data_IF_462570699329
#
_entry.id   IF_462570699329
#
_cell.length_a   1.000
_cell.length_b   1.000
_cell.length_c   1.000
_cell.angle_alpha   90.00
_cell.angle_beta   90.00
_cell.angle_gamma   90.00
#
_symmetry.space_group_name_H-M   'P 1'
#
loop_
_entity.id
_entity.type
_entity.pdbx_description
1 polymer ?
#
# COMPACT_ATOMS: atom_id res chain seq x y z
N UNK A 1 -31.44 -26.21 -13.57
CA UNK A 1 -31.92 -24.87 -13.21
C UNK A 1 -33.30 -24.75 -13.66
N UNK A 2 -34.05 -25.43 -14.84
CA UNK A 2 -35.18 -25.63 -14.81
C UNK A 2 -36.48 -26.44 -14.09
N UNK A 3 -36.07 -27.65 -13.79
CA UNK A 3 -36.73 -28.48 -12.73
C UNK A 3 -36.68 -27.79 -11.22
N UNK A 4 -35.69 -26.80 -10.75
CA UNK A 4 -35.85 -25.75 -9.58
C UNK A 4 -37.34 -24.66 -9.95
N UNK A 5 -37.01 -23.77 -11.41
CA UNK A 5 -37.93 -22.94 -11.24
C UNK A 5 -39.19 -23.74 -11.36
N UNK A 6 -39.61 -24.64 -12.14
CA UNK A 6 -40.92 -25.52 -12.27
C UNK A 6 -41.56 -25.51 -10.47
N UNK A 7 -40.62 -26.17 -9.71
CA UNK A 7 -40.82 -26.36 -8.30
C UNK A 7 -41.59 -25.13 -7.73
N UNK A 8 -40.74 -23.90 -8.14
CA UNK A 8 -40.90 -22.75 -7.01
C UNK A 8 -42.18 -22.16 -7.74
N UNK A 9 -43.07 -22.42 -9.12
CA UNK A 9 -43.82 -22.16 -9.62
C UNK A 9 -45.20 -22.86 -9.06
N UNK A 10 -44.81 -23.97 -9.25
CA UNK A 10 -46.20 -25.31 -8.50
C UNK A 10 -46.61 -24.76 -7.17
N UNK A 11 -45.55 -24.08 -6.43
CA UNK A 11 -45.63 -23.65 -5.09
C UNK A 11 -46.08 -22.39 -4.63
N UNK A 12 -45.82 -21.65 -5.88
CA UNK A 12 -46.59 -19.86 -6.05
C UNK A 12 -48.05 -20.61 -6.15
N UNK A 13 -48.30 -21.30 -6.85
CA UNK A 13 -49.68 -21.60 -7.31
C UNK A 13 -50.83 -22.18 -6.68
N UNK A 14 -50.04 -23.18 -5.59
CA UNK A 14 -51.19 -23.68 -5.04
C UNK A 14 -51.17 -22.37 -3.61
N UNK A 15 -50.74 -21.64 -3.21
CA UNK A 15 -50.39 -20.15 -2.32
C UNK A 15 -51.11 -19.16 -2.91
N UNK A 16 -51.93 -19.25 -3.98
CA UNK A 16 -52.33 -18.06 -4.58
C UNK A 16 -53.74 -18.13 -5.26
N UNK A 17 -54.56 -16.64 -5.16
CA UNK A 17 -56.14 -17.26 -4.82
C UNK A 17 -56.50 -15.51 -5.99
N UNK A 18 -57.15 -16.37 -6.82
CA UNK A 18 -57.83 -15.42 -7.89
C UNK A 18 -58.87 -14.02 -7.15
N UNK A 19 -58.42 -12.90 -7.55
CA UNK A 19 -59.96 -12.06 -6.26
C UNK A 19 -59.67 -10.74 -7.28
N UNK A 20 -60.17 -9.96 -7.79
CA UNK A 20 -60.73 -8.53 -8.59
C UNK A 20 -59.73 -8.21 -9.79
N UNK A 21 -59.19 -9.16 -10.62
CA UNK A 21 -57.88 -9.10 -11.47
C UNK A 21 -57.29 -9.39 -11.05
N UNK A 22 -56.11 -9.51 -9.18
CA UNK A 22 -54.86 -9.64 -8.79
C UNK A 22 -55.05 -10.80 -8.83
N UNK A 23 -53.78 -11.63 -8.26
CA UNK A 23 -53.38 -12.74 -8.17
C UNK A 23 -53.04 -12.48 -6.71
N UNK A 24 -53.38 -12.93 -5.47
CA UNK A 24 -53.53 -12.76 -4.39
C UNK A 24 -52.28 -13.90 -3.54
N UNK A 25 -51.35 -13.40 -3.02
CA UNK A 25 -50.46 -14.10 -2.02
C UNK A 25 -51.09 -14.40 -1.08
N UNK A 26 -51.24 -15.79 0.02
CA UNK A 26 -51.80 -16.31 0.56
C UNK A 26 -50.32 -17.08 1.55
N UNK A 27 -49.36 -16.84 1.23
CA UNK A 27 -48.15 -17.50 1.93
C UNK A 27 -47.55 -16.15 2.89
N UNK A 28 -46.55 -16.12 3.37
CA UNK A 28 -45.68 -15.78 4.54
C UNK A 28 -45.76 -14.00 3.29
N UNK A 29 -45.79 -13.03 4.53
CA UNK A 29 -45.51 -11.34 3.98
C UNK A 29 -45.33 -10.77 5.13
N UNK A 30 -44.20 -10.04 4.98
CA UNK A 30 -43.36 -9.38 6.41
C UNK A 30 -42.86 -8.19 5.44
N UNK A 31 -42.67 -6.90 5.79
CA UNK A 31 -41.95 -5.66 5.26
C UNK A 31 -41.85 -5.39 3.87
N UNK A 32 -43.87 -5.77 3.92
CA UNK A 32 -44.43 -5.20 2.74
C UNK A 32 -44.40 -5.67 1.28
N UNK A 33 -43.71 -7.23 1.83
CA UNK A 33 -43.15 -8.38 0.41
C UNK A 33 -43.44 -10.13 0.78
N UNK A 34 -43.68 -10.45 -0.30
CA UNK A 34 -43.83 -12.05 -0.29
C UNK A 34 -43.06 -12.29 -0.14
N UNK A 35 -42.97 -13.93 0.38
CA UNK A 35 -42.01 -14.58 0.28
C UNK A 35 -41.99 -16.23 0.61
N UNK A 36 -41.83 -16.67 -0.21
CA UNK A 36 -41.66 -18.46 -0.47
C UNK A 36 -40.67 -19.21 0.13
N UNK A 37 -40.61 -20.08 1.66
CA UNK A 37 -39.41 -20.73 1.73
C UNK A 37 -39.21 -22.05 0.75
N UNK A 38 -38.41 -22.40 0.52
CA UNK A 38 -37.83 -23.53 -0.91
C UNK A 38 -36.82 -24.26 -0.02
N UNK A 39 -37.07 -24.84 0.95
CA UNK A 39 -36.06 -26.22 1.01
C UNK A 39 -35.17 -26.66 0.40
N UNK A 40 -35.38 -26.60 -0.54
CA UNK A 40 -34.34 -27.52 -1.73
C UNK A 40 -32.89 -26.54 -1.72
N UNK A 41 -33.14 -25.12 -1.51
CA UNK A 41 -32.60 -24.09 -1.89
C UNK A 41 -31.71 -23.53 0.00
N UNK A 42 -32.87 -24.22 0.97
CA UNK A 42 -32.47 -23.12 2.16
C UNK A 42 -32.33 -21.77 2.34
N UNK A 43 -33.05 -21.48 1.40
CA UNK A 43 -33.52 -19.69 1.68
C UNK A 43 -35.08 -19.64 1.17
N UNK A 44 -35.37 -18.18 1.53
CA UNK A 44 -36.34 -17.62 1.70
C UNK A 44 -35.87 -16.96 -0.06
N UNK A 45 -37.08 -16.94 -0.39
CA UNK A 45 -37.66 -16.41 -2.23
C UNK A 45 -38.38 -15.24 -1.78
N UNK A 46 -37.87 -13.80 -2.53
CA UNK A 46 -38.93 -12.87 -2.69
C UNK A 46 -40.03 -13.48 -4.07
N UNK A 47 -41.45 -13.26 -3.87
CA UNK A 47 -41.97 -14.01 -4.69
C UNK A 47 -42.41 -13.05 -5.97
N UNK A 48 -42.39 -11.71 -5.55
CA UNK A 48 -42.87 -10.63 -6.58
C UNK A 48 -41.80 -10.41 -7.50
N UNK A 49 -40.12 -10.51 -6.75
CA UNK A 49 -39.01 -10.77 -7.57
C UNK A 49 -38.39 -11.53 -9.08
N UNK A 50 -39.21 -12.58 -7.87
CA UNK A 50 -38.76 -13.93 -8.60
C UNK A 50 -39.64 -14.02 -10.20
N UNK A 51 -40.87 -13.96 -9.72
CA UNK A 51 -41.80 -13.12 -11.15
C UNK A 51 -41.24 -12.56 -11.88
N UNK A 52 -41.10 -11.07 -11.64
CA UNK A 52 -40.75 -10.70 -12.36
C UNK A 52 -39.61 -11.00 -13.21
N UNK A 53 -38.43 -11.62 -12.31
CA UNK A 53 -37.02 -12.05 -13.34
C UNK A 53 -37.65 -13.19 -13.86
N UNK A 54 -38.60 -13.55 -13.92
CA UNK A 54 -38.97 -14.75 -15.17
C UNK A 54 -39.57 -14.44 -16.53
N UNK A 55 -40.27 -13.28 -16.36
CA UNK A 55 -40.90 -12.89 -17.78
C UNK A 55 -40.10 -11.68 -17.88
N UNK A 56 -39.55 -11.08 -17.22
CA UNK A 56 -38.46 -9.82 -17.78
C UNK A 56 -37.08 -9.84 -17.06
N UNK A 57 -36.38 -8.60 -17.76
CA UNK A 57 -35.07 -8.73 -17.64
C UNK A 57 -34.30 -8.17 -15.77
N UNK A 58 -33.68 -8.81 -15.29
CA UNK A 58 -33.14 -9.04 -13.96
C UNK A 58 -33.58 -6.97 -13.17
N UNK A 59 -34.15 -6.87 -12.14
CA UNK A 59 -34.39 -6.11 -11.82
C UNK A 59 -33.15 -5.35 -11.49
N UNK A 60 -32.35 -4.28 -11.47
CA UNK A 60 -31.14 -3.96 -11.50
C UNK A 60 -31.17 -2.89 -10.00
N UNK A 61 -30.06 -2.51 -9.53
CA UNK A 61 -29.57 -2.92 -7.81
C UNK A 61 -29.73 -1.62 -7.79
N UNK A 62 -30.28 -0.58 -8.94
CA UNK A 62 -30.56 1.06 -8.62
C UNK A 62 -31.72 1.07 -8.66
N UNK A 63 -32.96 0.17 -9.08
CA UNK A 63 -34.04 0.31 -9.46
C UNK A 63 -35.14 -0.43 -7.96
N UNK A 64 -36.05 -0.27 -7.60
CA UNK A 64 -37.21 -1.02 -7.19
C UNK A 64 -38.74 -1.52 -7.63
N UNK A 65 -38.76 -2.60 -7.28
CA UNK A 65 -39.94 -3.16 -8.04
C UNK A 65 -41.23 -2.66 -7.01
N UNK A 66 -42.39 -2.14 -7.71
CA UNK A 66 -43.88 -1.24 -7.19
C UNK A 66 -44.94 -2.07 -7.74
N UNK A 67 -45.74 -1.99 -6.72
CA UNK A 67 -47.02 -2.03 -7.42
C UNK A 67 -47.84 -0.93 -7.77
N UNK A 68 -49.05 -1.39 -9.32
CA UNK A 68 -49.63 0.04 -9.62
C UNK A 68 -50.95 -0.60 -8.98
N UNK A 69 -51.46 -1.67 -8.36
CA UNK A 69 -52.42 -2.05 -7.99
C UNK A 69 -52.50 -1.54 -6.27
N UNK A 70 -53.26 -1.23 -5.55
CA UNK A 70 -53.50 -0.94 -3.75
C UNK A 70 -53.09 -2.03 -2.85
N UNK A 71 -52.95 -3.48 -3.77
CA UNK A 71 -52.71 -4.55 -3.14
C UNK A 71 -51.44 -4.99 -3.34
N UNK A 72 -50.98 -4.86 -1.89
CA UNK A 72 -49.20 -5.17 -1.65
C UNK A 72 -49.07 -6.66 -1.92
N UNK A 73 -50.48 -7.36 -1.73
CA UNK A 73 -50.10 -9.22 -2.34
C UNK A 73 -50.20 -10.02 -3.44
N UNK A 74 -50.41 -8.61 -4.19
CA UNK A 74 -50.35 -9.11 -5.68
C UNK A 74 -48.84 -9.83 -6.06
N UNK A 75 -49.39 -11.10 -6.92
CA UNK A 75 -48.56 -11.33 -7.58
C UNK A 75 -48.48 -11.28 -9.24
N UNK A 76 -49.94 -10.31 -9.80
CA UNK A 76 -49.83 -10.56 -11.40
C UNK A 76 -48.25 -9.70 -12.02
N UNK A 77 -47.87 -10.13 -12.84
CA UNK A 77 -46.43 -9.41 -13.10
C UNK A 77 -47.10 -7.81 -13.82
N UNK A 78 -48.17 -7.84 -14.83
CA UNK A 78 -48.80 -6.75 -15.21
C UNK A 78 -49.67 -5.54 -14.14
N UNK A 79 -48.89 -5.76 -12.79
CA UNK A 79 -49.49 -5.38 -12.20
C UNK A 79 -48.22 -4.31 -11.14
N UNK A 80 -46.78 -5.11 -11.60
CA UNK A 80 -45.17 -4.85 -11.07
C UNK A 80 -45.15 -3.49 -12.31
N UNK A 81 -44.24 -3.00 -11.46
CA UNK A 81 -43.68 -1.51 -12.53
C UNK A 81 -42.10 -1.24 -11.57
N UNK A 82 -41.23 -1.03 -12.70
CA UNK A 82 -39.66 -0.77 -12.00
C UNK A 82 -40.08 0.84 -12.20
N UNK A 83 -39.32 1.33 -10.76
CA UNK A 83 -39.20 2.58 -10.39
C UNK A 83 -37.39 2.58 -9.93
N UNK A 84 -37.11 3.98 -10.40
CA UNK A 84 -35.81 4.28 -9.88
C UNK A 84 -35.47 4.23 -8.35
N UNK A 85 -34.90 3.82 -7.11
CA UNK A 85 -34.47 3.91 -5.91
C UNK A 85 -34.29 5.59 -5.46
N UNK A 86 -34.96 6.39 -4.44
CA UNK A 86 -35.05 7.14 -4.34
C UNK A 86 -33.69 7.78 -3.82
N UNK A 87 -32.76 8.80 -4.58
CA UNK A 87 -31.73 8.98 -4.36
C UNK A 87 -31.19 10.69 -4.42
N UNK A 88 -31.85 11.03 -5.66
CA UNK A 88 -31.83 12.17 -6.25
C UNK A 88 -32.18 12.79 -5.26
N UNK A 89 -33.34 13.24 -4.68
CA UNK A 89 -34.28 14.00 -4.03
C UNK A 89 -33.23 14.60 -2.69
N UNK A 90 -32.65 14.01 -2.25
CA UNK A 90 -31.50 14.01 -1.02
C UNK A 90 -30.24 14.84 -1.60
N UNK A 91 -29.77 14.32 -2.41
CA UNK A 91 -28.67 15.35 -2.54
C UNK A 91 -28.74 16.78 -2.83
N UNK A 92 -29.79 17.42 -3.95
CA UNK A 92 -30.23 18.69 -3.70
C UNK A 92 -30.31 19.22 -2.75
N UNK A 93 -31.39 18.59 -1.53
CA UNK A 93 -31.84 19.37 -0.21
C UNK A 93 -30.44 19.48 0.25
N UNK A 94 -29.52 18.78 0.49
CA UNK A 94 -28.52 18.90 1.18
C UNK A 94 -27.20 19.97 0.76
N UNK A 95 -27.27 20.18 -0.78
CA UNK A 95 -26.32 21.05 -1.51
C UNK A 95 -27.03 22.36 -1.02
N UNK A 96 -28.54 22.71 -1.30
CA UNK A 96 -29.28 24.22 -0.60
C UNK A 96 -29.15 24.28 0.08
N UNK A 97 -28.62 23.74 1.45
CA UNK A 97 -28.73 23.86 2.39
C UNK A 97 -26.81 24.03 2.80
N UNK A 98 -26.42 23.15 2.01
CA UNK A 98 -24.87 23.85 2.17
C UNK A 98 -24.57 25.50 1.16
N UNK A 99 -25.00 25.66 0.48
CA UNK A 99 -24.80 26.78 -0.39
C UNK A 99 -25.53 28.02 1.02
N UNK A 100 -26.53 27.73 1.60
CA UNK A 100 -27.36 28.87 2.71
C UNK A 100 -26.24 28.96 3.55
N UNK A 101 -25.49 28.49 3.98
CA UNK A 101 -24.59 28.28 5.35
C UNK A 101 -22.90 28.66 4.27
N UNK A 102 -22.69 29.64 3.10
CA UNK A 102 -21.27 29.45 2.53
C UNK A 102 -21.44 30.80 1.90
N UNK A 103 -20.35 31.66 1.37
CA UNK A 103 -20.31 32.72 1.08
C UNK A 103 -19.15 32.47 -0.18
N UNK A 104 -19.26 33.21 -1.53
CA UNK A 104 -18.38 33.20 -2.69
C UNK A 104 -16.98 34.09 -1.80
N UNK A 105 -16.12 33.63 -2.36
CA UNK A 105 -14.63 34.35 -1.91
C UNK A 105 -14.08 34.80 -3.58
N UNK A 106 -14.32 35.92 -3.77
CA UNK A 106 -14.08 36.60 -5.39
C UNK A 106 -12.78 37.23 -5.61
N UNK A 107 -11.62 36.59 -4.37
CA UNK A 107 -10.46 37.32 -4.29
C UNK A 107 -9.22 35.89 -5.17
N UNK A 108 -9.85 34.94 -5.08
CA UNK A 108 -9.13 34.07 -6.17
C UNK A 108 -10.02 32.63 -6.55
N UNK A 109 -10.12 32.92 -8.12
CA UNK A 109 -10.37 32.26 -9.21
C UNK A 109 -9.73 30.65 -9.51
N UNK A 110 -10.29 29.49 -9.59
CA UNK A 110 -9.96 28.28 -9.79
C UNK A 110 -10.44 27.56 -10.89
N UNK A 111 -9.92 27.38 -11.99
CA UNK A 111 -10.85 26.50 -13.27
C UNK A 111 -11.75 27.52 -13.61
N UNK A 112 -11.98 28.85 -13.75
CA UNK A 112 -13.22 29.42 -13.82
C UNK A 112 -14.03 29.67 -12.58
N UNK A 113 -14.00 29.03 -11.44
CA UNK A 113 -14.46 29.71 -10.47
C UNK A 113 -14.01 29.90 -9.27
N UNK A 114 -14.88 31.02 -8.54
CA UNK A 114 -14.87 31.02 -7.25
C UNK A 114 -14.99 30.30 -6.11
N UNK A 115 -14.15 31.01 -4.96
CA UNK A 115 -14.32 29.60 -3.81
C UNK A 115 -15.89 29.56 -3.27
N UNK A 116 -16.01 28.67 -2.94
CA UNK A 116 -17.59 28.30 -1.85
C UNK A 116 -17.42 28.03 -0.70
N UNK A 117 -16.90 29.14 0.14
CA UNK A 117 -16.21 29.53 1.95
C UNK A 117 -17.48 28.80 2.35
N UNK A 118 -17.24 27.62 3.65
CA UNK A 118 -18.02 27.44 4.63
C UNK A 118 -18.30 28.58 5.50
N UNK A 119 -19.42 28.43 6.05
CA UNK A 119 -19.41 29.48 7.01
C UNK A 119 -20.24 29.03 8.30
N UNK A 120 -20.71 27.64 8.28
CA UNK A 120 -20.77 27.05 9.16
C UNK A 120 -19.89 26.79 10.12
N UNK A 121 -19.77 25.20 11.24
CA UNK A 121 -19.35 24.67 12.09
C UNK A 121 -18.14 24.04 11.25
N UNK A 122 -16.93 24.11 12.07
CA UNK A 122 -15.45 23.47 11.81
C UNK A 122 -15.10 23.07 12.64
N UNK A 123 -13.82 21.72 12.40
CA UNK A 123 -13.29 20.74 13.32
C UNK A 123 -12.13 21.97 13.98
N UNK A 124 -11.73 21.00 14.82
CA UNK A 124 -10.37 21.44 15.50
C UNK A 124 -9.45 21.60 14.74
N UNK A 125 -9.23 20.76 13.39
CA UNK A 125 -8.23 20.92 11.91
C UNK A 125 -8.65 22.27 11.21
N UNK A 126 -9.55 22.82 11.27
CA UNK A 126 -9.93 23.92 10.40
C UNK A 126 -10.71 23.30 9.59
N UNK A 127 -11.74 22.06 9.26
CA UNK A 127 -12.31 21.60 8.08
C UNK A 127 -13.80 22.15 8.37
N UNK A 128 -14.86 22.53 7.74
CA UNK A 128 -16.05 22.82 7.39
C UNK A 128 -16.72 21.08 7.80
N UNK A 129 -17.53 20.89 8.49
CA UNK A 129 -18.06 19.91 8.39
C UNK A 129 -19.94 20.19 8.92
N UNK A 130 -20.89 19.58 8.29
CA UNK A 130 -22.19 19.50 8.44
C UNK A 130 -23.33 18.17 8.36
N UNK A 131 -24.03 18.29 9.14
CA UNK A 131 -24.71 17.04 9.36
C UNK A 131 -26.28 16.44 8.33
N UNK A 132 -25.48 15.16 8.65
CA UNK A 132 -26.77 14.36 7.24
C UNK A 132 -27.41 13.32 7.90
N UNK A 133 -28.26 13.07 8.17
CA UNK A 133 -29.08 11.89 8.44
C UNK A 133 -28.57 10.93 10.02
N UNK A 134 -28.32 12.15 10.68
CA UNK A 134 -27.59 12.00 12.26
C UNK A 134 -25.85 11.61 12.34
N UNK A 135 -25.57 11.95 11.36
CA UNK A 135 -24.14 11.69 11.03
C UNK A 135 -23.23 13.07 10.74
N UNK A 136 -22.10 13.28 11.05
CA UNK A 136 -21.38 14.48 10.73
C UNK A 136 -20.38 14.11 9.19
N UNK A 137 -20.24 14.91 8.90
CA UNK A 137 -19.69 14.91 7.32
C UNK A 137 -18.97 16.16 6.90
N UNK A 138 -17.55 16.04 6.25
CA UNK A 138 -16.80 17.24 5.79
C UNK A 138 -17.45 17.62 5.16
N UNK A 139 -17.46 19.05 4.80
CA UNK A 139 -18.24 20.02 3.63
C UNK A 139 -17.57 19.55 2.41
N UNK A 140 -16.13 19.63 1.91
CA UNK A 140 -15.58 19.10 1.20
C UNK A 140 -16.05 17.54 0.40
N UNK A 141 -16.13 16.58 1.10
CA UNK A 141 -16.61 15.71 1.23
C UNK A 141 -18.17 15.32 0.39
N UNK A 142 -18.80 16.05 1.39
CA UNK A 142 -20.42 16.39 0.66
C UNK A 142 -20.55 16.81 0.07
N UNK A 143 -20.01 18.06 -0.61
CA UNK A 143 -19.68 18.29 -1.91
C UNK A 143 -19.19 17.70 -2.74
N UNK A 144 -18.19 16.94 -2.81
CA UNK A 144 -17.75 15.38 -4.23
C UNK A 144 -18.44 14.62 -4.02
N UNK A 145 -19.21 13.98 -3.25
CA UNK A 145 -20.80 13.47 -3.59
C UNK A 145 -21.54 13.75 -4.32
N UNK A 146 -21.85 15.18 -3.98
CA UNK A 146 -23.23 15.70 -4.45
C UNK A 146 -22.48 15.44 -6.31
N UNK A 147 -21.53 15.47 -6.59
CA UNK A 147 -20.97 16.19 -7.79
C UNK A 147 -20.59 14.66 -9.01
N UNK A 148 -20.42 13.84 -8.08
CA UNK A 148 -19.95 12.38 -8.48
C UNK A 148 -20.93 11.14 -8.23
N UNK A 149 -21.51 11.13 -9.40
CA UNK A 149 -22.99 10.14 -9.04
C UNK A 149 -22.16 8.37 -9.15
N UNK A 150 -21.13 8.18 -9.02
CA UNK A 150 -20.37 6.81 -9.42
C UNK A 150 -20.53 6.61 -7.46
N UNK A 151 -20.40 7.52 -6.24
CA UNK A 151 -20.24 7.30 -5.36
C UNK A 151 -22.03 7.04 -4.54
N UNK A 152 -22.29 6.09 -4.51
CA UNK A 152 -23.92 5.73 -3.73
C UNK A 152 -23.90 6.71 -2.28
N UNK A 153 -22.89 6.19 -1.13
CA UNK A 153 -22.66 7.05 0.15
C UNK A 153 -21.37 7.70 0.29
N UNK A 154 -21.42 8.80 1.14
CA UNK A 154 -19.83 9.33 1.58
C UNK A 154 -18.88 9.05 1.74
N UNK A 155 -19.33 7.61 2.35
CA UNK A 155 -18.27 6.30 2.71
C UNK A 155 -17.65 5.64 2.05
N UNK A 156 -18.14 5.62 0.90
CA UNK A 156 -17.68 4.49 -0.13
C UNK A 156 -16.22 5.50 -1.20
N UNK A 157 -16.34 7.06 -0.86
CA UNK A 157 -15.15 7.61 -1.18
C UNK A 157 -14.05 7.32 -0.53
N UNK A 158 -13.35 7.25 -1.42
CA UNK A 158 -11.17 6.86 -0.86
C UNK A 158 -11.45 6.89 0.59
N UNK A 159 -10.71 7.02 1.25
CA UNK A 159 -10.11 7.35 2.67
C UNK A 159 -8.66 7.71 2.85
N UNK A 160 -7.99 8.38 3.57
CA UNK A 160 -6.91 7.90 4.22
C UNK A 160 -6.68 6.49 4.61
N UNK A 161 -7.71 5.87 5.72
CA UNK A 161 -8.05 4.52 6.04
C UNK A 161 -8.21 3.47 5.08
N UNK A 162 -7.92 3.81 3.72
CA UNK A 162 -8.08 2.20 3.01
C UNK A 162 -6.50 2.16 2.25
N UNK A 163 -6.36 1.14 2.09
CA UNK A 163 -4.79 0.44 1.54
C UNK A 163 -4.07 1.63 0.29
N UNK A 164 -4.71 2.72 -0.47
CA UNK A 164 -4.26 3.45 -1.32
C UNK A 164 -4.08 4.98 -0.52
N UNK A 165 -4.18 5.07 0.70
CA UNK A 165 -3.80 6.74 1.34
C UNK A 165 -4.46 7.72 0.26
N UNK A 166 -5.78 7.70 -0.32
CA UNK A 166 -6.43 8.51 -1.06
C UNK A 166 -7.30 9.45 0.00
N UNK A 167 -7.13 10.67 -0.51
CA UNK A 167 -7.53 11.95 -0.08
C UNK A 167 -8.64 12.52 -0.96
N UNK A 168 -9.48 13.48 -0.05
CA UNK A 168 -10.24 14.70 -1.09
C UNK A 168 -9.29 15.70 -1.15
N UNK A 169 -8.74 16.58 -1.68
CA UNK A 169 -7.54 17.68 -1.96
C UNK A 169 -8.09 18.94 -2.13
N UNK A 170 -8.04 20.06 -1.79
CA UNK A 170 -8.07 21.34 -2.45
C UNK A 170 -7.30 21.82 -3.28
N UNK A 171 -7.44 22.13 -4.56
CA UNK A 171 -6.79 22.81 -5.58
C UNK A 171 -6.14 24.32 -4.90
N UNK A 172 -7.81 24.79 -4.47
CA UNK A 172 -7.60 26.37 -4.01
C UNK A 172 -6.68 26.81 -2.68
N UNK A 173 -6.27 25.77 -2.04
CA UNK A 173 -5.52 25.55 -0.84
C UNK A 173 -6.21 26.30 0.57
N UNK A 174 -7.38 26.71 0.30
CA UNK A 174 -8.55 26.76 1.29
C UNK A 174 -9.21 25.76 1.84
N UNK A 175 -9.11 25.00 2.99
CA UNK A 175 -9.65 23.71 3.75
C UNK A 175 -11.43 24.43 4.42
N UNK A 176 -11.70 25.31 4.11
CA UNK A 176 -13.02 25.84 4.10
C UNK A 176 -13.67 26.15 2.65
N UNK A 177 -13.35 25.73 1.31
CA UNK A 177 -13.58 25.85 -0.15
C UNK A 177 -14.53 24.50 -0.23
N UNK A 178 -15.50 24.56 -0.87
CA UNK A 178 -16.20 23.06 -1.16
C UNK A 178 -16.82 23.16 -2.77
N UNK A 179 -16.58 24.20 -3.35
CA UNK A 179 -16.14 24.29 -5.12
C UNK A 179 -15.90 23.12 -5.56
N UNK A 180 -17.27 22.23 -6.10
CA UNK A 180 -16.47 20.99 -6.84
C UNK A 180 -15.24 20.86 -7.61
N UNK A 181 -15.37 22.07 -8.72
CA UNK A 181 -14.31 21.86 -9.42
C UNK A 181 -12.65 22.11 -8.93
N UNK A 182 -13.17 22.96 -7.18
CA UNK A 182 -11.47 22.75 -6.33
C UNK A 182 -11.36 21.66 -5.93
N UNK A 183 -12.09 20.33 -6.08
CA UNK A 183 -11.92 19.12 -5.56
C UNK A 183 -11.69 18.06 -6.15
N UNK A 184 -10.65 17.12 -6.00
CA UNK A 184 -9.64 16.21 -6.36
C UNK A 184 -9.20 15.07 -5.46
N UNK A 185 -9.52 13.80 -6.03
CA UNK A 185 -8.97 12.70 -5.28
C UNK A 185 -7.83 12.42 -5.58
N UNK A 186 -6.76 12.50 -4.31
CA UNK A 186 -5.00 12.72 -4.55
C UNK A 186 -4.62 11.91 -3.47
N UNK A 187 -3.90 11.10 -3.76
CA UNK A 187 -2.64 10.44 -2.48
C UNK A 187 -1.85 11.51 -1.69
N UNK A 188 -1.90 11.49 -0.51
CA UNK A 188 -1.29 11.98 0.49
C UNK A 188 0.33 12.92 0.03
N UNK A 189 1.11 12.00 -0.99
CA UNK A 189 2.05 12.49 -0.76
C UNK A 189 1.92 13.17 -2.43
N UNK A 190 0.36 13.42 -3.32
CA UNK A 190 0.30 14.55 -4.23
C UNK A 190 -0.35 15.80 -4.26
N UNK A 191 -0.72 15.43 -2.42
CA UNK A 191 -1.72 16.47 -2.15
C UNK A 191 -0.65 17.12 -1.30
N UNK A 192 0.37 16.79 -0.52
CA UNK A 192 1.42 17.52 -0.06
C UNK A 192 2.41 18.26 -0.74
N UNK A 193 2.54 17.49 -1.98
CA UNK A 193 3.34 18.10 -3.33
C UNK A 193 2.73 19.54 -4.02
N UNK A 194 1.71 19.21 -4.07
CA UNK A 194 0.31 20.39 -4.88
C UNK A 194 0.63 21.80 -3.93
N UNK A 195 0.32 21.15 -2.38
CA UNK A 195 0.25 22.35 -1.71
C UNK A 195 1.13 23.12 -1.09
N UNK A 196 2.69 21.90 -0.87
CA UNK A 196 3.70 23.00 -1.18
C UNK A 196 4.39 23.83 -2.68
N UNK A 197 3.58 23.24 -3.81
CA UNK A 197 4.10 24.29 -5.21
C UNK A 197 3.20 25.43 -4.98
N UNK A 198 1.38 25.39 -4.47
CA UNK A 198 1.28 26.27 -4.38
C UNK A 198 1.19 27.18 -3.36
N UNK A 199 1.55 26.90 -2.47
CA UNK A 199 2.23 27.77 -1.19
C UNK A 199 3.36 28.38 -1.67
N UNK A 200 4.49 27.88 -2.55
CA UNK A 200 5.52 28.29 -3.11
C UNK A 200 6.90 28.11 -2.19
N UNK A 201 6.17 26.88 -0.89
CA UNK A 201 7.38 26.55 -0.39
C UNK A 201 7.75 25.51 -0.59
N UNK A 202 7.94 24.65 -1.90
CA UNK A 202 8.18 23.73 -2.19
C UNK A 202 10.02 23.54 -2.30
N UNK A 203 11.35 23.69 -1.66
CA UNK A 203 12.20 23.50 -1.93
C UNK A 203 13.15 22.83 -2.97
N UNK A 204 13.19 23.77 -4.07
CA UNK A 204 13.51 22.51 -5.55
C UNK A 204 14.43 23.32 -6.00
N UNK A 205 15.34 22.84 -6.76
CA UNK A 205 16.34 23.67 -8.07
C UNK A 205 16.82 24.84 -7.29
N UNK A 206 16.94 26.05 -7.86
CA UNK A 206 17.54 26.77 -6.69
C UNK A 206 17.40 27.38 -5.85
N UNK A 207 15.97 26.95 -5.11
CA UNK A 207 15.66 27.09 -3.81
C UNK A 207 15.79 26.38 -2.66
N UNK A 208 16.46 25.32 -3.12
CA UNK A 208 17.50 24.20 -2.46
C UNK A 208 18.73 24.75 -2.06
N UNK A 209 18.75 24.59 -0.33
CA UNK A 209 19.80 25.28 -0.29
C UNK A 209 21.21 24.29 -0.31
N UNK A 210 20.67 23.28 -1.16
CA UNK A 210 22.27 21.89 -1.27
C UNK A 210 22.28 22.62 -2.68
N UNK A 211 21.92 23.05 -3.43
CA UNK A 211 21.49 23.09 -4.98
C UNK A 211 22.97 23.76 -5.17
N UNK A 212 23.55 23.48 -6.68
CA UNK A 212 24.79 23.82 -6.75
C UNK A 212 25.34 25.03 -7.53
N UNK A 213 23.87 24.35 -8.56
CA UNK A 213 23.91 25.26 -9.95
C UNK A 213 22.67 26.04 -10.24
N UNK A 214 22.53 26.59 -11.22
CA UNK A 214 21.18 27.59 -11.30
C UNK A 214 20.44 26.84 -12.63
N UNK A 215 19.05 27.18 -12.79
CA UNK A 215 18.35 26.65 -13.38
C UNK A 215 18.62 26.75 -14.90
N UNK A 216 19.22 27.44 -15.50
CA UNK A 216 19.81 27.59 -16.62
C UNK A 216 20.93 26.63 -16.79
N UNK A 217 21.88 26.42 -16.07
CA UNK A 217 22.89 25.52 -16.24
C UNK A 217 22.31 23.81 -16.12
N UNK A 218 21.28 23.83 -15.50
CA UNK A 218 20.26 22.25 -15.34
C UNK A 218 19.73 22.17 -16.76
N UNK A 219 19.01 23.07 -17.13
CA UNK A 219 18.97 23.27 -18.54
C UNK A 219 19.78 23.11 -19.76
N UNK A 220 20.88 23.91 -19.90
CA UNK A 220 22.18 23.21 -20.50
C UNK A 220 21.98 21.77 -20.65
N UNK A 221 22.56 21.44 -19.36
CA UNK A 221 22.99 19.89 -18.76
C UNK A 221 21.95 18.97 -19.37
N UNK A 222 20.67 19.45 -19.30
CA UNK A 222 19.39 18.54 -19.79
C UNK A 222 19.61 18.21 -21.05
N UNK A 223 19.77 19.17 -21.85
CA UNK A 223 19.59 19.86 -23.45
C UNK A 223 20.82 18.68 -24.26
N UNK A 224 21.93 18.71 -23.36
CA UNK A 224 22.85 18.20 -24.05
C UNK A 224 23.39 16.65 -24.13
N UNK A 225 22.20 16.12 -23.78
CA UNK A 225 22.05 14.63 -23.71
C UNK A 225 21.35 14.33 -24.82
N UNK A 226 22.02 13.70 -26.20
CA UNK A 226 21.90 13.17 -27.06
C UNK A 226 21.91 11.74 -27.07
N UNK A 227 21.58 10.90 -28.13
CA UNK A 227 21.55 9.70 -28.42
C UNK A 227 22.90 9.64 -28.96
N UNK A 228 23.74 8.15 -29.00
CA UNK A 228 24.99 7.61 -29.12
C UNK A 228 25.18 7.71 -30.52
N UNK A 229 24.30 8.06 -31.40
CA UNK A 229 24.62 7.89 -32.98
C UNK A 229 24.47 9.45 -33.36
N UNK A 230 24.30 10.41 -32.51
CA UNK A 230 24.60 11.88 -33.05
C UNK A 230 25.74 12.38 -32.70
N UNK A 231 26.01 13.16 -33.58
CA UNK A 231 27.91 13.79 -34.06
C UNK A 231 28.10 15.24 -33.07
N UNK A 232 27.12 15.22 -32.16
CA UNK A 232 27.68 16.07 -30.87
C UNK A 232 27.20 15.17 -29.57
N UNK A 233 27.41 14.18 -29.64
CA UNK A 233 27.15 12.73 -28.18
C UNK A 233 28.29 12.94 -27.47
N UNK A 234 28.12 13.63 -26.25
CA UNK A 234 29.01 13.57 -24.96
C UNK A 234 28.92 12.66 -24.07
N UNK A 235 29.68 11.99 -24.13
CA UNK A 235 29.60 10.56 -22.84
C UNK A 235 29.20 12.06 -21.40
N UNK A 236 28.77 11.20 -20.22
CA UNK A 236 28.01 11.91 -18.85
C UNK A 236 29.53 12.76 -18.26
N UNK A 237 31.23 12.17 -18.66
CA UNK A 237 32.25 12.44 -18.05
C UNK A 237 32.52 13.72 -18.63
N UNK A 238 32.19 13.31 -20.05
CA UNK A 238 32.50 14.58 -21.08
C UNK A 238 31.70 15.76 -20.98
N UNK A 239 30.59 15.76 -20.48
CA UNK A 239 29.37 16.66 -20.49
C UNK A 239 29.75 17.44 -19.00
N UNK A 240 30.60 16.51 -17.82
CA UNK A 240 30.60 16.76 -16.84
C UNK A 240 31.62 18.21 -16.67
N UNK A 241 32.74 17.68 -17.53
CA UNK A 241 33.63 18.36 -17.90
C UNK A 241 33.77 19.87 -18.57
N UNK A 242 32.77 19.53 -19.44
CA UNK A 242 32.48 21.07 -20.29
C UNK A 242 31.72 22.16 -19.54
N UNK A 243 30.72 21.40 -19.22
CA UNK A 243 30.29 22.13 -18.22
C UNK A 243 30.36 22.48 -16.78
N UNK A 244 31.51 22.50 -16.45
CA UNK A 244 32.26 22.32 -15.13
C UNK A 244 31.51 21.94 -13.60
N UNK A 245 31.16 20.89 -14.13
CA UNK A 245 30.08 20.37 -12.80
C UNK A 245 30.75 19.02 -12.44
N UNK A 246 30.65 18.53 -11.49
CA UNK A 246 30.66 17.25 -10.75
C UNK A 246 29.85 16.54 -11.39
N UNK A 247 30.67 15.11 -11.79
CA UNK A 247 29.80 14.04 -12.31
C UNK A 247 28.47 13.86 -11.92
N UNK A 248 28.34 14.21 -10.24
CA UNK A 248 27.11 13.26 -9.98
C UNK A 248 26.05 14.32 -10.26
N UNK A 249 26.23 15.72 -10.90
CA UNK A 249 25.43 16.09 -10.59
C UNK A 249 24.64 16.21 -12.25
N UNK A 250 25.53 15.68 -13.34
CA UNK A 250 24.67 15.31 -14.52
C UNK A 250 24.07 14.01 -14.28
N UNK A 251 24.47 13.10 -13.47
CA UNK A 251 24.22 12.12 -13.67
C UNK A 251 22.62 11.93 -13.03
N UNK A 252 22.35 12.80 -11.79
CA UNK A 252 21.02 13.45 -11.11
C UNK A 252 20.31 13.47 -12.21
N UNK A 253 20.62 14.76 -12.97
CA UNK A 253 20.34 15.50 -13.52
C UNK A 253 19.25 14.54 -14.98
N UNK A 254 20.47 13.86 -15.73
CA UNK A 254 20.00 12.77 -16.30
C UNK A 254 19.20 11.71 -16.24
N UNK A 255 19.36 11.38 -14.74
CA UNK A 255 18.36 10.28 -14.19
C UNK A 255 16.44 11.16 -13.95
N UNK A 256 17.11 12.59 -14.00
CA UNK A 256 16.07 13.13 -13.43
C UNK A 256 15.49 13.03 -11.94
N UNK A 257 16.77 12.57 -11.07
CA UNK A 257 16.61 12.71 -9.65
C UNK A 257 16.81 13.87 -8.89
N UNK A 258 17.33 14.76 -9.76
CA UNK A 258 17.29 16.35 -9.85
C UNK A 258 16.60 17.26 -10.65
N UNK A 259 16.26 18.51 -10.85
CA UNK A 259 15.94 19.05 -12.15
C UNK A 259 14.64 18.73 -12.64
N UNK A 260 13.62 17.69 -12.39
CA UNK A 260 12.76 16.90 -13.54
C UNK A 260 11.74 17.54 -13.95
N UNK A 261 11.70 19.23 -13.04
CA UNK A 261 10.62 20.05 -13.62
C UNK A 261 10.97 20.70 -15.29
N UNK A 262 12.01 21.06 -15.38
CA UNK A 262 13.06 21.45 -16.03
C UNK A 262 12.24 20.84 -17.38
N UNK A 263 11.83 20.60 -18.33
CA UNK A 263 11.49 20.14 -19.79
C UNK A 263 13.03 19.46 -20.74
N UNK A 264 13.17 18.27 -21.33
CA UNK A 264 14.11 17.96 -22.15
C UNK A 264 13.99 18.82 -23.05
N UNK A 265 14.88 18.95 -24.28
CA UNK A 265 15.48 18.95 -25.49
C UNK A 265 14.02 18.88 -26.23
N UNK A 266 13.28 18.39 -26.40
CA UNK A 266 12.09 17.94 -26.87
C UNK A 266 10.47 18.41 -25.95
N UNK A 267 10.75 19.28 -24.90
CA UNK A 267 9.80 19.83 -24.36
C UNK A 267 9.34 19.09 -23.10
N UNK A 268 9.68 17.77 -22.80
CA UNK A 268 9.17 16.88 -22.37
C UNK A 268 9.78 16.95 -20.72
N UNK A 269 8.58 17.09 -19.61
CA UNK A 269 8.81 16.91 -18.52
C UNK A 269 8.85 15.10 -18.14
N UNK A 270 9.40 14.64 -17.19
CA UNK A 270 9.51 13.65 -16.33
C UNK A 270 8.49 13.62 -15.52
N UNK A 271 7.38 13.41 -15.36
CA UNK A 271 6.37 12.92 -14.28
C UNK A 271 6.54 12.00 -13.48
N UNK A 272 6.63 12.16 -12.48
CA UNK A 272 6.94 11.43 -10.96
C UNK A 272 7.00 9.87 -11.32
N UNK A 273 5.42 9.73 -11.79
CA UNK A 273 4.95 8.28 -12.19
C UNK A 273 6.14 7.39 -12.99
N UNK A 274 6.23 8.22 -14.12
CA UNK A 274 7.48 7.79 -15.53
C UNK A 274 8.92 7.33 -14.30
N UNK A 275 9.19 8.50 -13.83
CA UNK A 275 10.34 8.06 -12.93
C UNK A 275 10.83 7.03 -12.30
N UNK A 276 9.48 6.72 -11.65
CA UNK A 276 9.71 5.75 -10.83
C UNK A 276 9.90 4.58 -11.33
N UNK A 277 8.95 4.29 -12.48
CA UNK A 277 8.70 3.37 -13.70
C UNK A 277 10.08 3.41 -14.39
N UNK A 278 10.98 3.94 -14.71
CA UNK A 278 12.34 3.77 -15.37
C UNK A 278 12.90 3.46 -13.99
N UNK A 279 13.05 4.28 -12.97
CA UNK A 279 14.22 3.09 -11.46
C UNK A 279 13.61 2.07 -11.55
N UNK A 280 12.11 1.01 -11.40
CA UNK A 280 12.23 -0.04 -11.33
C UNK A 280 12.54 -1.17 -12.03
N UNK A 281 12.41 -0.30 -13.65
CA UNK A 281 13.06 -1.10 -14.93
C UNK A 281 15.00 -1.18 -14.47
N UNK A 282 15.31 0.12 -14.36
CA UNK A 282 17.19 -0.51 -14.06
C UNK A 282 17.24 -1.08 -13.11
N UNK A 283 16.48 -1.12 -11.73
CA UNK A 283 16.99 -2.19 -11.00
C UNK A 283 16.56 -3.70 -11.38
N UNK A 284 15.25 -3.84 -12.07
CA UNK A 284 15.22 -5.28 -12.11
C UNK A 284 16.36 -5.63 -13.60
N UNK A 285 16.65 -5.01 -14.18
CA UNK A 285 17.54 -5.18 -15.34
C UNK A 285 18.97 -5.40 -14.47
N UNK A 286 19.14 -4.36 -13.74
CA UNK A 286 20.71 -5.10 -13.24
C UNK A 286 20.42 -5.96 -11.99
N UNK A 287 19.16 -6.81 -11.97
CA UNK A 287 18.91 -8.26 -10.86
C UNK A 287 19.31 -9.01 -12.12
N UNK A 288 18.83 -8.81 -12.85
CA UNK A 288 19.04 -10.11 -13.94
C UNK A 288 20.15 -10.38 -15.03
N UNK A 289 21.12 -9.25 -14.91
CA UNK A 289 22.82 -8.78 -15.57
C UNK A 289 22.87 -9.69 -15.33
N UNK A 290 24.57 -10.49 -15.93
CA UNK A 290 25.26 -11.16 -15.75
C UNK A 290 26.28 -10.21 -15.34
N UNK A 291 27.37 -10.55 -14.18
CA UNK A 291 28.16 -9.49 -13.60
C UNK A 291 29.53 -10.24 -14.59
N UNK A 292 30.43 -9.02 -15.13
CA UNK A 292 31.74 -8.98 -15.87
C UNK A 292 32.91 -9.04 -14.79
N UNK A 293 33.68 -9.58 -14.93
CA UNK A 293 35.01 -9.64 -14.09
C UNK A 293 35.71 -8.25 -13.51
N UNK A 294 35.61 -7.07 -13.95
CA UNK A 294 35.60 -6.10 -13.94
C UNK A 294 34.98 -5.43 -12.64
N UNK A 295 33.17 -5.83 -12.96
CA UNK A 295 32.48 -5.60 -11.98
C UNK A 295 32.32 -6.50 -10.57
N UNK A 296 32.83 -7.53 -10.62
CA UNK A 296 33.24 -8.51 -9.63
C UNK A 296 34.63 -8.11 -8.57
N UNK A 297 35.22 -7.15 -9.52
CA UNK A 297 36.70 -6.72 -9.08
C UNK A 297 36.25 -5.34 -8.70
N UNK A 298 34.89 -4.35 -8.80
CA UNK A 298 34.87 -3.50 -8.17
C UNK A 298 34.07 -3.68 -6.78
N UNK A 299 33.63 -4.73 -6.85
CA UNK A 299 33.05 -5.07 -5.84
C UNK A 299 33.37 -5.41 -4.83
N UNK A 300 34.85 -6.22 -4.93
CA UNK A 300 35.43 -6.95 -3.67
C UNK A 300 36.62 -5.40 -3.02
N UNK A 301 36.67 -4.60 -4.13
CA UNK A 301 37.48 -3.36 -3.86
C UNK A 301 36.14 -2.54 -2.73
N UNK A 302 35.18 -2.67 -2.67
CA UNK A 302 33.56 -1.83 -1.77
C UNK A 302 33.82 -2.51 -0.96
N UNK A 303 34.19 -3.98 -0.88
CA UNK A 303 33.92 -4.83 0.63
C UNK A 303 35.27 -4.37 1.18
N UNK A 304 36.23 -4.18 0.74
CA UNK A 304 37.29 -4.31 1.71
C UNK A 304 37.50 -2.91 2.17
N UNK A 305 37.40 -1.81 1.28
CA UNK A 305 37.19 -0.54 1.83
C UNK A 305 36.01 -0.16 2.63
N UNK A 306 35.26 -0.80 2.99
CA UNK A 306 34.66 -0.61 4.38
C UNK A 306 34.79 -1.70 5.03
N UNK A 307 35.88 -2.64 5.77
CA UNK A 307 35.98 -3.06 6.81
C UNK A 307 36.99 -3.05 7.06
N UNK A 308 37.19 -3.69 8.35
CA UNK A 308 38.41 -4.11 8.97
C UNK A 308 38.52 -5.18 9.54
N UNK A 309 39.79 -5.77 9.60
CA UNK A 309 39.95 -6.98 10.48
C UNK A 309 40.11 -6.86 12.24
N UNK A 310 39.27 -7.92 12.52
CA UNK A 310 38.90 -7.68 14.14
C UNK A 310 40.11 -8.91 14.81
N UNK A 311 40.99 -8.16 14.73
CA UNK A 311 42.42 -9.13 15.64
C UNK A 311 41.61 -9.19 17.10
N UNK A 312 41.10 -8.50 17.66
CA UNK A 312 40.84 -8.96 19.17
C UNK A 312 39.65 -9.69 19.15
N UNK A 313 38.89 -10.13 18.09
CA UNK A 313 37.53 -11.52 17.97
C UNK A 313 38.41 -12.73 18.33
N UNK A 314 37.33 -13.72 18.76
CA UNK A 314 37.96 -15.24 17.84
C UNK A 314 38.06 -15.35 16.92
N UNK A 315 39.48 -16.12 16.48
CA UNK A 315 39.13 -16.87 15.15
C UNK A 315 38.05 -17.93 14.85
N UNK A 316 37.87 -17.79 14.03
CA UNK A 316 37.23 -19.19 13.43
C UNK A 316 38.35 -19.76 11.86
N UNK A 317 38.07 -20.80 11.82
CA UNK A 317 38.83 -21.66 11.20
C UNK A 317 40.54 -20.95 10.69
N UNK A 318 40.91 -20.67 11.71
CA UNK A 318 42.34 -19.80 12.11
C UNK A 318 42.45 -18.57 11.35
N UNK A 319 41.05 -17.85 10.50
CA UNK A 319 40.98 -16.61 10.15
C UNK A 319 40.03 -15.72 11.35
N UNK A 320 40.75 -14.54 11.55
CA UNK A 320 39.77 -13.56 11.96
C UNK A 320 38.71 -13.40 11.31
N UNK A 321 37.08 -12.43 11.78
CA UNK A 321 35.76 -11.96 11.42
C UNK A 321 36.95 -10.69 10.64
N UNK A 322 36.19 -10.11 9.51
CA UNK A 322 36.16 -9.37 8.23
C UNK A 322 34.47 -8.41 9.03
N UNK A 323 35.14 -7.33 9.63
CA UNK A 323 33.84 -6.74 9.98
C UNK A 323 33.55 -5.42 9.34
N UNK A 324 32.11 -5.73 8.40
CA UNK A 324 31.79 -3.87 7.78
C UNK A 324 31.42 -2.90 8.75
N UNK A 325 31.81 -1.67 8.62
CA UNK A 325 32.28 -0.81 8.52
C UNK A 325 31.06 0.45 8.62
N UNK A 326 30.14 0.01 7.06
CA UNK A 326 29.12 0.96 6.54
C UNK A 326 27.91 0.63 7.16
N UNK A 327 27.10 1.03 6.46
CA UNK A 327 25.99 0.88 6.91
C UNK A 327 25.19 -0.41 7.38
N UNK A 328 24.33 -0.17 8.43
CA UNK A 328 24.12 -1.97 9.12
C UNK A 328 22.22 -1.30 8.90
N UNK A 329 21.71 -2.37 9.08
CA UNK A 329 20.42 -2.42 9.37
C UNK A 329 20.00 -3.09 10.60
N UNK A 330 18.53 -2.61 10.92
CA UNK A 330 18.11 -2.94 12.04
C UNK A 330 18.20 -4.31 12.78
N UNK A 331 18.25 -5.45 12.16
CA UNK A 331 18.70 -6.85 12.50
C UNK A 331 20.13 -7.71 12.30
N UNK A 332 21.41 -5.89 12.13
CA UNK A 332 22.70 -6.23 12.39
C UNK A 332 23.18 -6.61 11.04
N UNK A 333 22.87 -6.59 9.87
CA UNK A 333 23.44 -6.89 8.84
C UNK A 333 24.06 -5.71 8.12
N UNK A 334 24.84 -6.08 7.22
CA UNK A 334 25.51 -4.74 6.54
C UNK A 334 24.97 -4.76 5.67
N UNK A 335 24.89 -3.28 4.69
CA UNK A 335 23.82 -3.22 3.86
C UNK A 335 25.12 -2.37 2.94
N UNK A 336 25.06 -2.94 1.39
CA UNK A 336 25.61 -2.11 0.35
C UNK A 336 24.95 -2.19 -0.72
N UNK A 337 25.27 -0.88 -1.68
CA UNK A 337 24.75 -0.77 -3.34
C UNK A 337 26.40 -0.92 -4.03
N UNK A 338 25.79 -2.15 -4.49
CA UNK A 338 26.47 -2.33 -5.55
C UNK A 338 25.92 -2.71 -7.09
N UNK A 339 26.66 -2.58 -8.16
CA UNK A 339 25.91 -2.56 -9.77
C UNK A 339 24.35 -2.32 -9.26
N UNK A 340 24.23 -1.09 -9.17
CA UNK A 340 22.77 -0.75 -9.24
C UNK A 340 21.83 -2.01 -8.43
N UNK A 341 22.06 -2.36 -7.36
CA UNK A 341 21.09 -3.17 -7.00
C UNK A 341 21.70 -2.86 -5.21
N UNK A 342 21.06 -3.35 -4.49
CA UNK A 342 21.46 -3.39 -3.05
C UNK A 342 20.81 -4.26 -2.16
N UNK A 343 22.25 -5.05 -1.66
CA UNK A 343 22.28 -6.34 -1.14
C UNK A 343 23.06 -6.34 0.29
N UNK A 344 22.74 -7.33 0.94
CA UNK A 344 23.74 -7.21 2.32
C UNK A 344 25.00 -7.96 2.13
N UNK A 345 25.72 -6.59 2.88
CA UNK A 345 27.20 -6.97 3.13
C UNK A 345 28.01 -8.75 2.47
N UNK A 346 27.28 -9.81 3.41
CA UNK A 346 27.65 -11.15 3.30
C UNK A 346 27.46 -11.25 2.52
N UNK A 347 26.47 -11.59 1.48
CA UNK A 347 25.99 -11.73 -0.04
C UNK A 347 26.87 -11.49 -1.10
N UNK A 348 27.16 -10.03 -0.91
CA UNK A 348 27.79 -9.72 -1.89
C UNK A 348 29.34 -10.14 -1.46
N UNK A 349 29.65 -10.37 -0.61
CA UNK A 349 31.25 -11.18 0.11
C UNK A 349 31.02 -12.85 -0.78
N UNK A 350 30.03 -13.19 -0.36
CA UNK A 350 29.68 -14.90 -1.18
C UNK A 350 29.66 -14.52 -2.65
N UNK A 351 29.07 -13.58 -3.22
CA UNK A 351 29.11 -13.31 -4.93
C UNK A 351 30.19 -13.30 -5.12
N UNK A 352 31.38 -12.31 -4.42
CA UNK A 352 32.77 -12.13 -4.96
C UNK A 352 33.42 -13.37 -5.06
N UNK A 353 33.43 -14.16 -3.64
CA UNK A 353 34.18 -15.23 -3.33
C UNK A 353 33.86 -16.24 -4.38
N UNK A 354 32.77 -16.60 -4.49
CA UNK A 354 31.99 -17.91 -5.95
C UNK A 354 32.01 -17.00 -7.22
N UNK A 355 32.30 -15.92 -7.45
CA UNK A 355 32.24 -15.35 -9.09
C UNK A 355 30.86 -15.68 -9.71
N UNK A 356 29.50 -15.59 -8.66
CA UNK A 356 28.26 -15.86 -9.19
C UNK A 356 27.78 -14.74 -8.49
N UNK A 357 26.49 -14.57 -8.95
CA UNK A 357 25.22 -14.10 -8.76
C UNK A 357 23.90 -14.71 -8.55
N UNK A 358 24.40 -15.86 -9.04
CA UNK A 358 23.20 -16.85 -8.44
C UNK A 358 23.48 -18.02 -7.67
N UNK A 359 22.59 -17.72 -6.76
CA UNK A 359 22.48 -18.81 -5.50
C UNK A 359 22.40 -20.29 -5.42
N UNK A 360 21.37 -20.61 -6.81
CA UNK A 360 20.27 -21.32 -6.99
C UNK A 360 19.71 -21.58 -5.88
N UNK A 361 18.93 -20.61 -5.24
CA UNK A 361 18.30 -20.74 -4.08
C UNK A 361 18.35 -20.85 -2.69
N UNK A 362 20.02 -21.41 -2.73
CA UNK A 362 20.66 -21.15 -1.59
C UNK A 362 20.85 -19.87 -0.60
N UNK A 363 20.82 -20.12 0.25
CA UNK A 363 20.70 -19.06 1.40
C UNK A 363 22.43 -18.56 1.77
N UNK A 364 22.78 -17.72 2.08
CA UNK A 364 24.34 -17.09 2.45
C UNK A 364 24.58 -17.55 4.30
N UNK A 365 25.56 -18.44 4.46
CA UNK A 365 25.71 -18.31 6.13
C UNK A 365 26.62 -17.67 6.32
N UNK A 366 26.84 -17.78 7.73
CA UNK A 366 27.90 -17.19 8.55
C UNK A 366 28.26 -18.08 9.75
N UNK A 367 29.43 -19.11 9.04
CA UNK A 367 29.99 -19.83 9.81
C UNK A 367 30.72 -19.44 11.38
N UNK A 368 31.25 -18.36 11.47
CA UNK A 368 31.31 -17.16 12.78
C UNK A 368 30.41 -17.25 12.98
N UNK A 369 29.05 -17.41 13.05
CA UNK A 369 28.20 -16.50 14.07
C UNK A 369 28.05 -14.88 14.07
N UNK A 370 28.66 -14.42 13.15
CA UNK A 370 29.08 -13.14 13.23
C UNK A 370 28.44 -12.18 12.20
N UNK A 371 26.90 -11.77 12.44
CA UNK A 371 26.35 -10.93 11.29
C UNK A 371 26.69 -9.83 10.26
N UNK A 372 27.94 -9.18 10.65
CA UNK A 372 28.57 -7.88 10.40
C UNK A 372 30.21 -8.45 9.86
N UNK A 373 30.06 -9.93 9.86
CA UNK A 373 31.00 -9.91 9.72
C UNK A 373 31.09 -10.59 7.72
N UNK A 374 32.10 -10.47 6.86
CA UNK A 374 32.15 -10.37 5.75
C UNK A 374 33.80 -11.05 5.27
N UNK A 375 34.02 -11.74 6.32
CA UNK A 375 35.27 -12.53 5.54
C UNK A 375 34.81 -14.17 4.78
N UNK A 376 35.79 -13.68 3.35
CA UNK A 376 35.12 -14.66 2.63
C UNK A 376 35.19 -16.29 2.87
N UNK A 377 36.36 -16.76 3.74
CA UNK A 377 36.49 -18.40 4.77
C UNK A 377 35.54 -18.07 5.44
N UNK A 378 34.66 -17.29 6.02
CA UNK A 378 33.46 -17.12 6.62
C UNK A 378 32.22 -17.29 6.51
N UNK A 379 32.11 -17.04 4.79
CA UNK A 379 30.35 -17.60 4.25
C UNK A 379 30.78 -18.42 3.29
N UNK A 380 29.92 -18.99 3.25
CA UNK A 380 29.40 -20.19 2.01
C UNK A 380 27.85 -19.79 1.82
N UNK A 381 27.26 -20.51 0.43
CA UNK A 381 26.21 -21.04 0.24
C UNK A 381 25.41 -22.09 0.91
N UNK A 382 24.33 -21.89 1.28
CA UNK A 382 23.87 -22.89 2.00
C UNK A 382 22.36 -23.49 1.77
N UNK A 383 21.93 -24.04 2.29
CA UNK A 383 20.53 -24.80 2.32
C UNK A 383 19.58 -24.09 3.56
N UNK A 384 18.11 -23.78 3.55
CA UNK A 384 17.41 -23.38 4.44
C UNK A 384 18.10 -24.49 5.92
N UNK A 385 18.02 -25.63 5.39
CA UNK A 385 18.41 -26.70 6.74
C UNK A 385 19.61 -26.46 7.42
N UNK A 386 20.59 -26.29 6.24
CA UNK A 386 21.82 -26.08 7.40
C UNK A 386 21.97 -24.45 7.79
N UNK A 387 21.13 -23.09 7.37
CA UNK A 387 20.68 -22.11 7.79
C UNK A 387 20.46 -22.22 9.55
N UNK A 388 19.21 -23.28 9.14
CA UNK A 388 18.19 -23.63 10.51
C UNK A 388 19.50 -24.66 12.06
N UNK A 389 19.83 -25.09 11.37
CA UNK A 389 21.17 -25.56 12.01
C UNK A 389 22.29 -24.49 12.52
N UNK A 390 22.72 -23.76 11.91
CA UNK A 390 23.88 -22.93 12.37
C UNK A 390 23.07 -21.70 13.06
N UNK A 391 21.91 -21.52 13.44
CA UNK A 391 21.33 -20.65 14.04
C UNK A 391 21.26 -21.33 15.36
N UNK A 392 21.00 -22.50 15.38
CA UNK A 392 20.91 -23.89 16.87
C UNK A 392 22.61 -23.96 17.22
N UNK A 393 23.33 -23.84 16.66
CA UNK A 393 24.61 -23.66 16.64
C UNK A 393 25.07 -22.21 18.00
N UNK A 394 24.88 -21.46 16.88
CA UNK A 394 25.56 -20.25 17.18
C UNK A 394 24.78 -19.53 18.02
N UNK A 395 23.90 -20.45 18.78
CA UNK A 395 22.65 -19.50 19.74
C UNK A 395 21.65 -18.59 19.61
N UNK A 396 21.79 -17.95 17.62
CA UNK A 396 21.32 -17.11 17.35
C UNK A 396 19.72 -16.85 17.23
N UNK A 397 19.42 -18.09 17.58
CA UNK A 397 17.66 -18.29 18.00
C UNK A 397 17.03 -17.69 18.81
N UNK A 398 15.87 -17.34 18.43
CA UNK A 398 14.96 -16.59 19.33
C UNK A 398 14.91 -17.21 20.82
N UNK A 399 15.33 -18.41 20.97
CA UNK A 399 15.04 -19.21 21.90
C UNK A 399 16.00 -19.31 23.14
N UNK A 400 16.02 -19.05 24.23
CA UNK A 400 16.59 -18.14 25.25
C UNK A 400 17.47 -19.94 25.81
N UNK A 401 16.64 -21.03 25.84
CA UNK A 401 16.81 -21.97 26.13
C UNK A 401 17.23 -23.08 25.23
N UNK A 402 18.10 -24.69 25.05
CA UNK A 402 17.68 -25.73 25.12
C UNK A 402 17.02 -26.22 25.15
N UNK A 403 16.54 -27.90 23.95
CA UNK A 403 15.46 -28.98 24.93
C UNK A 403 15.79 -28.87 25.65
N UNK A 404 17.15 -30.00 26.04
CA UNK A 404 17.25 -30.54 26.75
C UNK A 404 17.39 -29.21 28.21
N UNK A 405 17.87 -28.09 28.20
CA UNK A 405 17.39 -27.03 29.40
C UNK A 405 15.71 -26.94 29.64
N UNK A 406 15.21 -26.87 28.67
CA UNK A 406 13.97 -26.74 28.83
C UNK A 406 12.92 -27.44 29.56
N UNK A 407 13.38 -29.13 29.24
CA UNK A 407 12.99 -30.61 29.73
C UNK A 407 13.58 -30.42 31.50
N UNK A 408 14.74 -29.97 31.49
CA UNK A 408 15.40 -29.77 33.03
C UNK A 408 14.19 -28.99 33.76
N UNK A 409 14.11 -27.62 32.90
CA UNK A 409 13.03 -26.53 33.87
C UNK A 409 11.62 -27.43 34.26
N UNK A 410 11.24 -28.30 33.21
CA UNK A 410 9.95 -29.27 33.41
C UNK A 410 10.39 -29.91 34.41
N UNK A 411 11.48 -31.01 34.41
CA UNK A 411 11.58 -31.61 35.66
C UNK A 411 11.86 -31.65 37.21
N UNK A 412 12.77 -30.24 37.18
CA UNK A 412 12.53 -29.49 38.51
C UNK A 412 11.03 -28.77 38.66
N UNK A 413 10.55 -28.43 37.85
CA UNK A 413 9.37 -27.51 38.42
C UNK A 413 8.23 -29.00 39.02
N UNK A 414 7.80 -30.27 38.60
CA UNK A 414 7.53 -31.57 38.86
C UNK A 414 8.01 -31.78 40.35
N UNK A 415 8.87 -31.52 40.67
CA UNK A 415 9.44 -31.59 42.31
C UNK A 415 8.71 -31.18 43.11
N UNK A 416 7.76 -30.11 42.97
CA UNK A 416 7.25 -29.33 43.98
C UNK A 416 7.87 -28.68 44.86
N UNK A 417 9.32 -28.82 44.53
CA UNK A 417 10.47 -28.18 45.44
C UNK A 417 10.44 -26.71 44.92
N UNK A 418 10.08 -26.43 43.66
CA UNK A 418 10.55 -25.16 42.86
C UNK A 418 9.08 -24.32 42.22
N UNK A 419 8.77 -23.19 42.78
CA UNK A 419 7.69 -22.52 41.98
C UNK A 419 8.48 -21.80 40.95
N UNK A 420 7.57 -21.36 39.86
CA UNK A 420 7.54 -20.43 38.58
C UNK A 420 8.68 -19.67 38.59
N UNK A 421 8.90 -19.05 39.79
CA UNK A 421 9.37 -17.59 40.14
C UNK A 421 10.90 -17.87 40.26
N UNK A 422 11.18 -19.38 41.55
CA UNK A 422 12.29 -19.48 41.81
C UNK A 422 13.36 -19.76 40.54
N UNK A 423 12.47 -20.42 39.31
CA UNK A 423 13.35 -20.85 38.26
C UNK A 423 13.29 -19.86 37.33
N UNK A 424 12.96 -19.06 37.33
CA UNK A 424 12.84 -18.36 36.54
C UNK A 424 14.28 -17.08 36.97
N UNK A 425 14.67 -16.93 38.20
CA UNK A 425 15.66 -16.51 38.88
C UNK A 425 16.91 -17.41 39.05
N UNK A 426 16.60 -18.47 39.11
CA UNK A 426 17.89 -19.48 38.74
C UNK A 426 18.04 -19.96 37.10
N UNK A 427 17.49 -19.77 36.53
CA UNK A 427 17.53 -19.65 35.13
C UNK A 427 17.82 -18.03 34.15
N UNK A 428 18.15 -17.17 35.26
CA UNK A 428 17.79 -15.25 34.51
C UNK A 428 16.68 -15.96 33.55
N UNK A 429 15.27 -15.72 33.47
CA UNK A 429 14.34 -15.58 32.67
C UNK A 429 13.23 -15.00 33.35
N UNK A 430 12.61 -14.41 32.16
CA UNK A 430 11.29 -13.74 32.77
C UNK A 430 10.33 -14.67 33.24
N UNK A 431 9.53 -15.39 34.52
CA UNK A 431 8.71 -16.07 34.79
C UNK A 431 7.51 -16.35 33.91
N UNK A 432 6.95 -15.48 32.89
CA UNK A 432 6.27 -15.98 32.03
C UNK A 432 6.60 -16.98 30.95
N UNK A 433 8.34 -16.94 30.84
CA UNK A 433 9.14 -17.66 30.19
C UNK A 433 8.63 -19.29 30.59
N UNK A 434 9.19 -19.23 31.60
CA UNK A 434 9.30 -20.05 32.34
C UNK A 434 7.93 -20.92 32.54
N UNK A 435 6.66 -20.46 32.51
CA UNK A 435 5.85 -20.85 32.45
C UNK A 435 5.08 -21.38 31.29
N UNK A 436 5.58 -20.90 30.29
CA UNK A 436 5.15 -21.34 28.82
C UNK A 436 6.05 -22.42 28.13
N UNK A 437 7.52 -23.02 29.12
CA UNK A 437 8.06 -24.20 29.49
C UNK A 437 7.34 -25.11 29.67
N UNK A 438 6.50 -25.26 30.96
CA UNK A 438 6.12 -25.71 31.96
C UNK A 438 4.85 -26.62 31.33
N UNK A 439 4.17 -25.55 30.41
CA UNK A 439 2.84 -25.89 30.06
C UNK A 439 2.86 -26.05 28.88
N UNK A 440 4.45 -26.26 27.79
CA UNK A 440 4.43 -26.84 26.78
C UNK A 440 3.90 -26.53 25.66
N UNK A 441 3.98 -24.70 25.97
CA UNK A 441 3.76 -24.08 24.83
C UNK A 441 4.60 -23.23 24.22
N UNK A 442 5.71 -24.01 24.30
CA UNK A 442 6.95 -23.78 24.06
C UNK A 442 8.09 -24.67 24.14
N UNK A 443 9.27 -24.95 23.35
CA UNK A 443 10.01 -26.19 23.31
C UNK A 443 9.53 -27.56 23.07
N UNK A 444 8.36 -27.90 22.68
CA UNK A 444 7.51 -28.97 22.27
C UNK A 444 8.10 -29.78 21.33
N UNK A 445 8.53 -31.18 21.40
CA UNK A 445 9.03 -32.45 20.86
C UNK A 445 8.33 -32.45 20.05
#
# INVERSE_FOLDING_TARGET
MDSEKEIIFKKIQEKCTKRKGCLIWEGPFYDNRCYLWCKNIKKSVNVCSFLWNYYNEPIKKTENLVHTCDNLKCLRVKHLIIKPKATPVVKKQVWNRMLKNSKIDKSKEYNGDNCLIWQGNKSIEGYGHVSIKKNTHFVHRVAFWIHHDEYENIKDIPSKKDDNNLAICHLCSNRLCFQPSHLKIATDSENNFNDKLAAGTLLRGEKNHSCTITAELAKKIKWSKVDEDEENYMTKTERAMFFDVPYYVVTSIDSGDSWAHIPDRNGKTLSTEERRKTKRRQYRNAKKRKWTEKMFLKASYKLHANSKIDKNGQKYDDSYCRLWTGSINPRGYGVVACNGITLMSHILACYVKNRTTNSNGLHVLHKCGRRSCINEKHIEFGTMEENMADKKIHGTSSHKFTMDEANNIRSLYKTGNYTQKDLAIKYNAGESTIGRIIRNKIYVD
#
